data_IF_230193339569
#
_entry.id   IF_230193339569
#
_cell.length_a   1.000
_cell.length_b   1.000
_cell.length_c   1.000
_cell.angle_alpha   90.00
_cell.angle_beta   90.00
_cell.angle_gamma   90.00
#
_symmetry.space_group_name_H-M   'P 1'
#
loop_
_entity.id
_entity.type
_entity.pdbx_description
1 polymer ?
#
# COMPACT_ATOMS: atom_id res chain seq x y z
N UNK A 1 -19.72 -1.30 -7.74
CA UNK A 1 -18.33 -1.83 -7.16
C UNK A 1 -18.51 -2.88 -7.74
N UNK A 2 -16.86 -3.38 -7.70
CA UNK A 2 -16.76 -4.42 -8.88
C UNK A 2 -16.07 -5.21 -7.53
N UNK A 3 -15.77 -6.59 -8.27
CA UNK A 3 -15.38 -7.90 -7.24
C UNK A 3 -14.03 -7.34 -6.45
N UNK A 4 -13.52 -8.23 -6.01
CA UNK A 4 -12.28 -8.74 -5.40
C UNK A 4 -11.89 -9.50 -5.55
N UNK A 5 -10.51 -9.23 -6.22
CA UNK A 5 -9.31 -10.36 -6.75
C UNK A 5 -8.45 -10.87 -4.88
N UNK A 6 -8.26 -12.28 -4.71
CA UNK A 6 -7.20 -12.45 -3.72
C UNK A 6 -6.06 -12.95 -4.19
N UNK A 7 -5.03 -13.02 -4.13
CA UNK A 7 -3.55 -13.69 -4.59
C UNK A 7 -3.20 -13.61 -3.33
N UNK A 8 -2.41 -15.28 -3.82
CA UNK A 8 -1.57 -15.77 -2.61
C UNK A 8 0.06 -16.08 -3.34
N UNK A 9 0.96 -15.54 -2.26
CA UNK A 9 2.10 -15.87 -2.47
C UNK A 9 2.94 -16.36 -1.31
N UNK A 10 3.37 -17.72 -1.76
CA UNK A 10 4.15 -18.59 -0.90
C UNK A 10 3.77 -18.15 0.63
N UNK A 11 2.13 -18.14 0.44
CA UNK A 11 1.53 -18.29 2.00
C UNK A 11 1.72 -16.90 3.38
N UNK A 12 2.70 -16.61 2.53
CA UNK A 12 3.39 -15.90 3.79
C UNK A 12 3.12 -14.37 3.80
N UNK A 13 1.89 -13.82 2.39
CA UNK A 13 1.69 -12.54 2.18
C UNK A 13 0.33 -12.66 1.42
N UNK A 14 -0.62 -12.32 1.64
CA UNK A 14 -1.62 -12.09 0.59
C UNK A 14 -1.79 -10.81 0.09
N UNK A 15 -2.41 -10.52 -0.83
CA UNK A 15 -3.59 -9.00 -1.20
C UNK A 15 -4.57 -9.67 -1.90
N UNK A 16 -5.58 -8.16 -1.82
CA UNK A 16 -6.75 -8.27 -2.25
C UNK A 16 -7.05 -7.00 -2.58
N UNK A 17 -7.87 -6.73 -3.82
CA UNK A 17 -7.75 -5.44 -4.35
C UNK A 17 -9.57 -5.17 -4.39
N UNK A 18 -9.76 -3.96 -4.35
CA UNK A 18 -11.34 -3.67 -4.73
C UNK A 18 -11.28 -1.96 -4.79
N UNK A 19 -12.44 -1.56 -5.62
CA UNK A 19 -12.57 -0.36 -6.24
C UNK A 19 -13.87 0.33 -5.52
N UNK A 20 -13.82 1.55 -4.95
CA UNK A 20 -15.02 1.93 -4.21
C UNK A 20 -14.75 3.89 -4.26
N UNK A 21 -15.84 4.32 -4.86
CA UNK A 21 -15.59 5.99 -4.76
C UNK A 21 -14.39 6.23 -5.38
N UNK A 22 -14.24 5.74 -7.02
CA UNK A 22 -12.63 6.69 -7.12
C UNK A 22 -11.40 5.95 -6.57
N UNK A 23 -11.73 5.06 -5.66
CA UNK A 23 -10.55 4.99 -4.72
C UNK A 23 -9.82 3.26 -4.89
N UNK A 24 -8.67 2.76 -5.15
CA UNK A 24 -8.77 2.01 -5.16
C UNK A 24 -7.72 1.27 -3.68
N UNK A 25 -8.58 0.50 -3.37
CA UNK A 25 -7.82 -0.42 -2.03
C UNK A 25 -7.07 -1.32 -2.21
N UNK A 26 -5.89 -1.59 -1.34
CA UNK A 26 -5.20 -2.61 -1.85
C UNK A 26 -4.83 -2.96 -0.59
N UNK A 27 -5.79 -4.25 -0.12
CA UNK A 27 -5.53 -4.74 0.98
C UNK A 27 -4.21 -5.70 1.20
N UNK A 28 -3.02 -5.79 2.20
CA UNK A 28 -2.07 -6.46 2.37
C UNK A 28 -2.66 -7.44 3.67
N UNK A 29 -1.85 -8.39 3.52
CA UNK A 29 -1.64 -9.14 5.06
C UNK A 29 -0.31 -10.01 4.75
N UNK A 30 0.31 -9.99 6.05
CA UNK A 30 1.44 -10.94 6.12
C UNK A 30 2.69 -10.27 6.17
N UNK A 31 3.15 -10.47 5.95
CA UNK A 31 4.68 -9.51 6.09
C UNK A 31 5.21 -9.46 4.50
N UNK A 32 5.47 -8.33 4.56
CA UNK A 32 6.07 -7.49 3.36
C UNK A 32 8.07 -7.58 3.38
N UNK A 33 8.40 -8.93 3.27
CA UNK A 33 9.93 -9.10 3.08
C UNK A 33 10.70 -9.05 1.63
N UNK A 34 12.07 -9.50 2.09
CA UNK A 34 12.64 -9.66 0.97
C UNK A 34 12.32 -10.66 -0.31
N UNK A 35 11.04 -11.85 0.26
CA UNK A 35 10.88 -12.77 -0.63
C UNK A 35 9.90 -12.22 -1.12
N UNK A 36 9.18 -11.53 -0.28
CA UNK A 36 7.71 -10.98 -1.19
C UNK A 36 7.36 -9.68 -1.86
N UNK A 37 8.61 -9.29 -1.58
CA UNK A 37 8.28 -8.01 -2.05
C UNK A 37 8.49 -7.41 -3.38
N UNK A 38 9.14 -8.50 -4.49
CA UNK A 38 9.21 -8.36 -5.67
C UNK A 38 7.70 -8.34 -6.39
N UNK A 39 6.98 -9.45 -5.39
CA UNK A 39 5.56 -9.50 -6.16
C UNK A 39 5.01 -8.06 -5.70
N UNK A 40 5.05 -7.88 -4.40
CA UNK A 40 4.40 -6.50 -4.00
C UNK A 40 4.53 -5.22 -5.41
N UNK A 41 6.08 -5.26 -5.84
CA UNK A 41 6.65 -4.36 -6.86
C UNK A 41 5.71 -4.45 -7.80
N UNK A 42 5.66 -5.75 -8.51
CA UNK A 42 5.12 -5.94 -10.07
C UNK A 42 3.27 -5.38 -9.25
N UNK A 43 2.57 -5.99 -8.55
CA UNK A 43 1.56 -5.10 -8.61
C UNK A 43 1.23 -3.85 -8.57
N UNK A 44 2.23 -2.79 -7.83
CA UNK A 44 2.44 -1.39 -7.65
C UNK A 44 2.78 -1.09 -8.88
N UNK A 45 3.95 -1.46 -9.44
CA UNK A 45 3.74 -0.83 -10.81
C UNK A 45 2.72 -1.21 -12.02
N UNK A 46 2.27 -2.01 -12.13
CA UNK A 46 0.70 -1.85 -12.60
C UNK A 46 -0.05 -1.11 -13.10
N UNK A 47 -0.13 -0.80 -11.24
CA UNK A 47 -0.65 0.47 -10.65
C UNK A 47 -0.59 2.13 -11.59
N UNK A 48 1.10 1.98 -11.57
CA UNK A 48 1.55 3.61 -12.16
C UNK A 48 1.43 3.18 -13.68
N UNK A 49 1.35 1.98 -14.24
CA UNK A 49 1.18 1.88 -15.55
C UNK A 49 0.04 2.38 -16.31
N UNK A 50 -1.42 1.69 -15.15
CA UNK A 50 -2.92 2.16 -15.15
C UNK A 50 -2.89 3.66 -14.86
N UNK A 51 -1.92 4.81 -14.03
CA UNK A 51 -2.19 5.89 -13.60
C UNK A 51 -3.39 5.69 -12.97
N UNK A 52 -3.27 4.89 -11.81
CA UNK A 52 -4.12 5.02 -10.74
C UNK A 52 -4.49 6.12 -10.48
N UNK A 53 -5.39 7.08 -9.99
CA UNK A 53 -5.32 8.31 -9.34
C UNK A 53 -5.75 8.51 -7.87
N UNK A 54 -6.21 7.19 -7.51
CA UNK A 54 -5.67 7.09 -5.56
C UNK A 54 -5.98 6.05 -5.25
N UNK A 55 -4.78 5.75 -4.65
CA UNK A 55 -4.49 4.33 -4.05
C UNK A 55 -4.18 4.02 -2.72
N UNK A 56 -5.40 3.39 -2.07
CA UNK A 56 -5.09 3.35 -0.45
C UNK A 56 -4.33 1.94 -0.55
N UNK A 57 -3.75 1.94 0.78
CA UNK A 57 -2.75 0.59 1.10
C UNK A 57 -3.41 0.50 2.67
N UNK A 58 -3.93 -0.36 2.68
CA UNK A 58 -4.30 -0.93 3.83
C UNK A 58 -4.04 -1.91 4.60
N UNK A 59 -3.15 -1.71 6.04
CA UNK A 59 -2.19 -2.37 6.56
C UNK A 59 -2.26 -2.81 7.52
N UNK A 60 -3.81 -2.71 7.68
CA UNK A 60 -4.68 -3.32 9.04
C UNK A 60 -4.09 -5.03 9.39
N UNK A 61 -3.32 -5.92 8.14
CA UNK A 61 -3.05 -6.82 8.81
C UNK A 61 -1.73 -7.41 8.23
N UNK A 62 -1.08 -6.19 7.89
CA UNK A 62 0.43 -6.49 7.73
C UNK A 62 1.01 -6.44 8.96
N UNK A 63 2.05 -7.59 9.33
CA UNK A 63 2.66 -8.11 10.30
C UNK A 63 4.13 -7.52 10.53
N UNK A 64 4.59 -6.81 9.71
CA UNK A 64 5.94 -6.79 9.44
C UNK A 64 6.36 -6.43 8.01
N UNK A 65 7.16 -5.23 7.76
CA UNK A 65 7.68 -5.46 7.05
C UNK A 65 9.35 -4.06 6.75
N UNK A 66 9.81 -4.92 5.64
CA UNK A 66 11.17 -4.33 5.94
C UNK A 66 11.70 -3.51 4.80
N UNK A 67 13.19 -3.31 5.05
CA UNK A 67 13.70 -2.45 4.00
C UNK A 67 13.24 -2.96 2.52
N UNK A 68 13.44 -3.57 2.37
CA UNK A 68 12.88 -3.95 0.82
C UNK A 68 11.49 -3.89 0.74
N UNK A 69 10.08 -3.72 1.45
CA UNK A 69 9.10 -3.22 1.19
C UNK A 69 9.28 -2.11 0.91
N UNK A 70 10.00 -1.32 2.10
CA UNK A 70 9.38 0.28 2.21
C UNK A 70 10.30 0.55 0.72
N UNK A 71 11.68 0.34 0.07
CA UNK A 71 11.90 0.77 -0.94
C UNK A 71 10.94 0.77 -2.10
N UNK A 72 10.15 -0.66 -2.53
CA UNK A 72 8.96 -0.57 -2.83
C UNK A 72 7.95 0.08 -3.12
N UNK A 73 7.23 0.97 -1.65
CA UNK A 73 6.39 1.67 -1.75
C UNK A 73 6.93 2.85 -1.93
N UNK A 74 8.26 3.75 -1.60
CA UNK A 74 9.09 4.59 -2.23
C UNK A 74 8.99 4.83 -3.92
N UNK A 75 8.98 3.66 -4.14
CA UNK A 75 9.14 3.75 -5.90
C UNK A 75 7.74 4.10 -6.33
N UNK A 76 7.02 3.25 -5.51
CA UNK A 76 5.42 3.84 -6.10
C UNK A 76 5.65 5.14 -5.98
N UNK A 77 5.71 5.60 -4.77
CA UNK A 77 5.62 7.10 -4.47
C UNK A 77 6.04 8.49 -5.69
N UNK A 78 7.12 7.56 -6.07
CA UNK A 78 7.80 8.39 -7.06
C UNK A 78 7.73 8.66 -8.44
N UNK A 79 7.37 7.19 -8.66
CA UNK A 79 6.59 7.30 -10.34
C UNK A 79 4.85 7.66 -10.64
N UNK A 80 4.67 7.29 -9.42
CA UNK A 80 2.78 7.97 -9.12
C UNK A 80 3.02 9.82 -9.28
N UNK A 81 3.77 10.18 -9.23
CA UNK A 81 4.22 11.71 -8.93
C UNK A 81 4.03 12.28 -10.53
N UNK A 82 4.75 11.36 -11.62
CA UNK A 82 4.51 11.80 -12.98
C UNK A 82 3.25 12.03 -13.49
N UNK A 83 2.13 11.42 -12.73
CA UNK A 83 0.89 11.81 -13.08
C UNK A 83 -0.08 12.48 -12.26
N UNK A 84 0.10 12.66 -11.22
CA UNK A 84 -0.06 13.25 -9.89
C UNK A 84 -0.95 12.46 -9.48
N UNK A 85 -0.87 10.71 -8.78
CA UNK A 85 -1.72 10.43 -8.55
C UNK A 85 -1.49 10.18 -6.92
N UNK A 86 -2.58 9.87 -6.18
CA UNK A 86 -2.41 10.03 -4.71
C UNK A 86 -2.25 8.86 -4.28
N UNK A 87 -1.74 8.91 -3.02
CA UNK A 87 -1.60 7.81 -2.08
C UNK A 87 -1.58 7.80 -0.86
N UNK A 88 -2.61 6.83 -0.07
CA UNK A 88 -2.37 6.75 1.79
C UNK A 88 -2.12 5.82 1.95
N UNK A 89 -2.09 5.74 3.40
CA UNK A 89 -1.88 4.11 3.72
C UNK A 89 -2.90 3.91 5.16
N UNK A 90 -3.15 3.21 5.25
CA UNK A 90 -3.62 2.89 6.27
C UNK A 90 -3.87 1.84 7.43
N UNK A 91 -3.94 2.18 8.58
CA UNK A 91 -4.05 0.78 9.46
C UNK A 91 -2.88 0.41 9.97
N UNK A 92 -1.43 1.07 10.25
CA UNK A 92 -0.44 0.54 10.64
C UNK A 92 -0.16 -0.09 11.54
N UNK A 93 -0.26 -1.17 12.38
CA UNK A 93 0.35 -1.41 13.84
C UNK A 93 1.35 -0.52 14.45
N UNK A 94 1.60 -0.95 15.82
CA UNK A 94 2.65 0.03 16.08
C UNK A 94 3.84 -0.09 15.48
N UNK A 95 4.39 -1.58 15.67
CA UNK A 95 5.46 -2.00 15.16
C UNK A 95 6.16 -1.73 13.37
N UNK A 96 5.20 -1.55 12.83
CA UNK A 96 5.21 -1.43 11.75
C UNK A 96 5.47 0.27 11.80
N UNK A 97 4.52 0.98 12.14
CA UNK A 97 4.61 2.25 12.19
C UNK A 97 5.49 3.11 13.11
N UNK A 98 6.46 2.04 13.83
CA UNK A 98 7.42 2.37 14.28
C UNK A 98 8.81 2.50 13.18
N UNK A 99 8.28 1.43 12.70
CA UNK A 99 9.25 1.41 11.13
C UNK A 99 9.28 2.63 10.66
N UNK A 100 8.32 3.17 10.29
CA UNK A 100 8.01 4.36 8.98
C UNK A 100 8.35 5.46 9.43
N UNK A 101 8.08 5.51 11.10
CA UNK A 101 9.00 6.81 11.55
C UNK A 101 9.97 7.16 11.87
N UNK A 102 10.64 5.89 12.26
CA UNK A 102 12.24 5.79 12.39
C UNK A 102 13.07 5.90 11.04
N UNK A 103 12.46 5.67 9.69
CA UNK A 103 13.19 6.14 8.28
C UNK A 103 12.47 7.40 8.22
N UNK A 104 11.36 7.96 8.48
CA UNK A 104 10.90 9.58 8.38
C UNK A 104 10.13 9.25 6.80
N UNK A 105 9.29 8.24 6.73
CA UNK A 105 8.20 7.92 5.81
C UNK A 105 6.75 8.53 6.42
N UNK A 106 6.41 8.52 7.08
CA UNK A 106 5.63 9.29 7.95
C UNK A 106 4.96 10.72 7.19
N UNK A 107 6.27 11.46 7.04
CA UNK A 107 6.38 12.67 6.30
C UNK A 107 6.64 12.42 4.57
N UNK A 108 6.32 11.63 3.96
CA UNK A 108 6.22 11.09 2.85
C UNK A 108 4.55 11.06 2.30
N UNK A 109 4.15 9.48 2.86
CA UNK A 109 2.90 9.48 3.01
C UNK A 109 2.27 9.94 4.12
N UNK A 110 1.01 10.18 3.63
CA UNK A 110 -0.21 10.05 4.36
C UNK A 110 -0.77 8.97 4.79
N UNK A 111 -0.49 9.14 6.04
CA UNK A 111 -0.96 7.68 7.09
C UNK A 111 -2.07 7.97 8.33
N UNK A 112 -3.50 7.22 7.72
CA UNK A 112 -4.26 7.53 8.65
C UNK A 112 -4.62 6.18 9.71
N UNK A 113 -5.68 6.10 10.36
CA UNK A 113 -5.82 5.69 11.47
C UNK A 113 -6.46 4.24 10.81
N UNK A 114 -7.39 4.76 9.88
CA UNK A 114 -8.35 3.68 9.93
C UNK A 114 -8.46 4.06 8.18
N UNK A 115 -9.18 2.94 7.06
CA UNK A 115 -9.38 2.96 5.90
C UNK A 115 -10.20 3.67 5.82
N UNK A 116 -11.05 4.03 6.60
CA UNK A 116 -12.91 4.67 6.37
C UNK A 116 -12.37 6.46 6.07
N UNK A 117 -10.92 6.89 6.54
CA UNK A 117 -10.48 7.74 7.18
C UNK A 117 -9.59 8.63 6.17
N UNK A 118 -8.95 7.35 5.54
CA UNK A 118 -8.10 7.33 4.37
C UNK A 118 -9.09 7.76 3.31
N UNK A 119 -9.84 6.58 3.03
CA UNK A 119 -10.65 6.80 1.61
C UNK A 119 -11.41 8.36 1.39
N UNK A 120 -11.45 8.97 2.64
CA UNK A 120 -12.57 10.06 3.22
C UNK A 120 -11.26 11.22 2.01
N UNK A 121 -10.12 11.46 2.89
CA UNK A 121 -9.00 12.26 2.52
C UNK A 121 -8.53 12.04 1.20
N UNK A 122 -8.74 10.88 0.43
CA UNK A 122 -8.30 10.25 -1.12
C UNK A 122 -9.46 11.08 -2.10
N UNK A 123 -10.76 11.19 -1.59
CA UNK A 123 -12.39 11.53 -2.82
C UNK A 123 -11.59 12.97 -3.17
#
# INVERSE_FOLDING_TARGET
>A
MRGACIQFMNSAMEWRELTTDGVLILELSGEIDLQHSPEMRRVLQARVAQQTPALLLDFSNVKYIDSSGLATLIEYYQNSRAYTGKIAIAGLNPRVRSIFDLVRLNEVFSIYSTVSEARTALQ
#
